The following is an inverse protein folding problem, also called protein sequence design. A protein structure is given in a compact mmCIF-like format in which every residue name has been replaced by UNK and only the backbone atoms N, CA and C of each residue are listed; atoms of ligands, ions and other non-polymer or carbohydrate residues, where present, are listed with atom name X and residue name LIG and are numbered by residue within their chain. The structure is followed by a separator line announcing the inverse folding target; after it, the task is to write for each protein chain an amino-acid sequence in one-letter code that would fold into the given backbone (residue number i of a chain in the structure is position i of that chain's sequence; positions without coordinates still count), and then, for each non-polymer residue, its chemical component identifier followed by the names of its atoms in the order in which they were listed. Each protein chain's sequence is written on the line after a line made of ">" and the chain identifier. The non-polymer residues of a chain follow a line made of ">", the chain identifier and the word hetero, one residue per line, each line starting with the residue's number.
data_IF_130930892822
#
_entry.id   IF_130930892822
#
_cell.length_a   1.000
_cell.length_b   1.000
_cell.length_c   1.000
_cell.angle_alpha   90.00
_cell.angle_beta   90.00
_cell.angle_gamma   90.00
#
_symmetry.space_group_name_H-M   'P 1'
#
loop_
_entity.id
_entity.type
_entity.pdbx_description
1 polymer ?
#
# COMPACT_ATOMS: atom_id res chain seq x y z
N UNK A 1 -13.12 -7.84 5.12
CA UNK A 1 -13.40 -9.03 6.76
C UNK A 1 -11.93 -9.20 6.67
N UNK A 2 -10.96 -9.49 7.89
CA UNK A 2 -9.38 -9.86 7.65
C UNK A 2 -9.78 -11.25 8.51
N UNK A 3 -8.70 -12.18 7.96
CA UNK A 3 -8.90 -13.15 8.67
C UNK A 3 -7.20 -13.67 8.61
N UNK A 4 -6.77 -14.55 9.67
CA UNK A 4 -5.40 -15.64 9.66
C UNK A 4 -5.61 -16.67 10.56
N UNK A 5 -4.64 -17.29 9.57
CA UNK A 5 -4.60 -18.84 9.96
C UNK A 5 -3.35 -19.00 10.80
N UNK A 6 -3.95 -19.46 11.91
CA UNK A 6 -2.42 -19.42 13.08
C UNK A 6 -1.94 -21.05 12.89
N UNK A 7 -2.48 -22.02 11.91
CA UNK A 7 -1.68 -22.69 11.82
C UNK A 7 -0.11 -22.56 10.83
N UNK A 8 -0.57 -21.96 9.74
CA UNK A 8 0.57 -21.64 8.63
C UNK A 8 1.03 -20.19 8.56
N UNK A 9 0.57 -19.72 9.97
CA UNK A 9 0.78 -17.82 9.90
C UNK A 9 0.58 -17.34 8.81
N UNK A 10 -0.63 -17.02 8.02
CA UNK A 10 -1.12 -16.98 6.67
C UNK A 10 -2.27 -15.87 7.05
N UNK A 11 -1.89 -14.38 6.82
CA UNK A 11 -2.74 -13.30 6.95
C UNK A 11 -3.68 -13.08 5.56
N UNK A 12 -4.73 -13.32 5.21
CA UNK A 12 -5.23 -13.06 4.44
C UNK A 12 -6.64 -11.55 4.87
N UNK A 13 -5.85 -10.95 4.10
CA UNK A 13 -5.52 -9.00 4.25
C UNK A 13 -7.15 -8.57 3.48
N UNK A 14 -7.64 -9.16 2.34
CA UNK A 14 -8.78 -8.50 1.74
C UNK A 14 -8.21 -7.62 1.16
N UNK A 15 -8.64 -6.46 0.59
CA UNK A 15 -8.14 -5.36 0.39
C UNK A 15 -6.69 -4.39 1.29
N UNK A 16 -6.41 -4.94 2.55
CA UNK A 16 -5.82 -4.20 3.03
C UNK A 16 -4.01 -5.10 2.42
N UNK A 17 -3.30 -4.11 2.16
CA UNK A 17 -1.51 -4.30 1.68
C UNK A 17 -2.02 -4.41 0.30
N UNK A 18 -3.05 -4.42 -0.64
CA UNK A 18 -2.97 -4.43 -1.69
C UNK A 18 -2.17 -3.57 -2.94
N UNK A 19 -2.12 -3.77 -4.25
CA UNK A 19 -1.69 -2.54 -5.20
C UNK A 19 -2.40 -2.98 -6.43
N UNK A 20 -2.10 -2.08 -7.74
CA UNK A 20 -3.01 -2.23 -8.98
C UNK A 20 -2.43 -2.60 -9.99
N UNK A 21 -0.68 -3.35 -9.39
CA UNK A 21 0.22 -3.57 -10.61
C UNK A 21 -0.40 -5.36 -10.72
N UNK A 22 0.07 -5.78 -12.25
CA UNK A 22 -0.25 -6.73 -12.63
C UNK A 22 0.82 -7.17 -12.30
N UNK A 23 0.75 -8.65 -12.38
CA UNK A 23 1.88 -9.74 -11.30
C UNK A 23 2.76 -10.10 -12.45
N UNK A 24 2.40 -10.20 -13.78
CA UNK A 24 3.33 -10.83 -14.38
C UNK A 24 4.20 -11.63 -14.44
N UNK A 25 3.18 -12.93 -14.04
CA UNK A 25 3.73 -14.47 -13.46
C UNK A 25 4.53 -14.52 -12.66
N UNK A 26 4.80 -13.30 -11.31
CA UNK A 26 5.34 -12.94 -10.29
C UNK A 26 4.63 -13.09 -9.39
N UNK A 27 4.62 -14.02 -8.53
CA UNK A 27 3.83 -13.81 -7.04
C UNK A 27 4.14 -13.22 -5.69
N UNK A 28 5.32 -13.21 -5.57
CA UNK A 28 6.09 -12.93 -4.85
C UNK A 28 6.53 -11.51 -4.69
N UNK A 29 6.25 -10.56 -3.46
CA UNK A 29 6.61 -9.06 -3.51
C UNK A 29 8.26 -8.62 -3.69
N UNK A 30 9.02 -10.59 -2.58
CA UNK A 30 10.27 -10.04 -2.83
C UNK A 30 11.15 -10.38 -4.41
N UNK A 31 10.02 -11.02 -5.50
CA UNK A 31 10.41 -11.19 -6.84
C UNK A 31 10.72 -9.96 -7.76
N UNK A 32 10.12 -8.81 -7.04
CA UNK A 32 10.31 -7.55 -7.94
C UNK A 32 10.92 -6.51 -6.63
N UNK A 33 11.40 -5.16 -7.53
CA UNK A 33 12.01 -3.99 -6.81
C UNK A 33 10.88 -3.29 -6.25
N UNK A 34 10.23 -3.33 -5.27
CA UNK A 34 8.98 -3.50 -4.58
C UNK A 34 8.89 -1.84 -4.68
N UNK A 35 10.13 -1.08 -3.95
CA UNK A 35 10.45 0.57 -3.82
C UNK A 35 10.53 1.10 -5.58
N UNK A 36 10.89 0.76 -6.05
CA UNK A 36 11.34 1.09 -7.35
C UNK A 36 10.04 1.27 -8.70
N UNK A 37 9.12 0.05 -8.29
CA UNK A 37 7.96 -0.55 -9.30
C UNK A 37 7.07 0.37 -8.99
N UNK A 38 6.65 -0.54 -7.56
CA UNK A 38 5.29 -0.81 -7.17
C UNK A 38 4.58 -0.05 -5.90
N UNK A 39 5.79 0.83 -5.17
CA UNK A 39 5.31 1.82 -4.22
C UNK A 39 4.48 2.17 -4.01
N UNK A 40 4.47 3.40 -5.33
CA UNK A 40 3.84 4.39 -6.02
C UNK A 40 2.21 3.51 -6.31
N UNK A 41 2.43 2.75 -6.66
CA UNK A 41 1.25 1.70 -7.20
C UNK A 41 0.75 1.53 -5.61
N UNK A 42 0.75 0.99 -4.88
CA UNK A 42 0.84 0.26 -3.66
C UNK A 42 0.24 1.38 -2.64
N UNK A 43 0.46 2.93 -2.67
CA UNK A 43 0.26 3.55 -1.97
C UNK A 43 -1.28 4.67 -2.68
N UNK A 44 -0.80 4.75 -4.38
CA UNK A 44 -2.11 4.87 -4.98
C UNK A 44 -3.58 3.86 -4.29
N UNK A 45 -3.09 2.81 -4.69
CA UNK A 45 -4.50 1.61 -4.29
C UNK A 45 -4.38 1.95 -2.55
N UNK A 46 -3.72 2.23 -2.14
CA UNK A 46 -4.28 2.41 -0.62
C UNK A 46 -5.40 3.45 -0.34
N UNK A 47 -4.58 5.08 -1.28
CA UNK A 47 -5.94 6.17 -1.61
C UNK A 47 -7.23 5.59 -2.26
N UNK A 48 -7.17 5.25 -2.64
CA UNK A 48 -8.41 4.89 -3.89
C UNK A 48 -9.37 4.04 -3.02
N UNK A 49 -8.93 3.14 -2.42
CA UNK A 49 -9.51 1.63 -2.24
C UNK A 49 -9.82 1.91 -0.72
N UNK A 50 -8.69 2.09 0.02
CA UNK A 50 -8.14 1.72 1.45
C UNK A 50 -8.50 2.89 1.98
N UNK A 51 -8.63 4.02 1.64
CA UNK A 51 -7.65 5.45 2.09
C UNK A 51 -8.47 5.93 3.30
N UNK A 52 -10.42 5.73 2.94
CA UNK A 52 -11.34 6.41 4.04
C UNK A 52 -11.62 5.84 5.33
N UNK A 53 -10.85 3.99 5.28
CA UNK A 53 -11.09 3.45 5.93
C UNK A 53 -9.69 2.97 6.69
N UNK A 54 -8.70 4.66 6.83
CA UNK A 54 -7.43 4.98 8.01
C UNK A 54 -8.04 4.48 9.31
N UNK A 55 -9.10 4.71 9.71
CA UNK A 55 -9.21 4.46 11.40
C UNK A 55 -8.98 2.60 11.53
N UNK A 56 -9.74 2.50 10.46
CA UNK A 56 -9.98 1.09 10.50
C UNK A 56 -8.88 -0.04 10.33
N UNK A 57 -7.46 0.44 9.59
CA UNK A 57 -6.63 0.00 9.20
C UNK A 57 -5.60 0.16 10.49
N UNK A 58 -6.22 1.27 11.58
CA UNK A 58 -5.12 1.28 12.65
C UNK A 58 -5.63 0.40 13.70
N UNK A 59 -7.25 0.19 13.79
CA UNK A 59 -7.65 -0.91 14.39
C UNK A 59 -7.04 -2.78 14.29
N UNK A 60 -6.79 -2.54 12.68
CA UNK A 60 -6.31 -3.32 12.14
C UNK A 60 -4.97 -3.92 12.72
N UNK A 61 -4.04 -2.95 12.46
CA UNK A 61 -2.75 -2.85 12.84
C UNK A 61 -2.35 -3.18 14.39
N UNK A 62 -3.36 -2.16 15.39
CA UNK A 62 -3.48 -2.49 16.38
C UNK A 62 -3.13 -4.26 17.43
N UNK A 63 -4.57 -4.88 16.60
CA UNK A 63 -5.34 -5.96 16.68
C UNK A 63 -3.93 -7.32 16.36
N UNK A 64 -3.50 -6.66 14.74
CA UNK A 64 -2.37 -7.11 14.87
C UNK A 64 -0.86 -7.60 15.55
N UNK A 65 -0.47 -6.49 15.64
CA UNK A 65 0.55 -6.15 17.15
C UNK A 65 0.84 -7.25 18.04
N UNK A 66 -0.28 -8.33 18.59
CA UNK A 66 0.09 -8.95 19.04
C UNK A 66 0.07 -10.43 18.30
N UNK A 67 -0.21 -10.34 16.86
CA UNK A 67 0.04 -11.88 16.85
C UNK A 67 1.30 -11.59 15.11
N UNK A 68 2.01 -10.29 15.17
CA UNK A 68 2.77 -10.09 14.20
C UNK A 68 3.95 -11.06 13.82
N UNK A 69 4.65 -11.22 15.04
CA UNK A 69 5.61 -12.35 14.93
C UNK A 69 5.73 -13.55 14.74
N UNK A 70 3.74 -14.20 14.29
CA UNK A 70 2.85 -15.48 13.97
C UNK A 70 2.90 -15.00 12.11
N UNK A 71 3.02 -14.13 12.22
CA UNK A 71 2.84 -13.91 10.69
C UNK A 71 3.45 -14.07 9.45
N UNK A 72 3.79 -15.31 8.81
CA UNK A 72 4.65 -15.64 7.69
C UNK A 72 4.51 -14.87 6.88
N UNK A 73 2.77 -15.17 6.13
CA UNK A 73 2.72 -14.58 4.92
C UNK A 73 1.73 -13.37 5.28
N UNK A 74 1.24 -12.47 4.10
CA UNK A 74 0.73 -11.42 3.90
C UNK A 74 -0.26 -11.99 2.22
N UNK A 75 -1.11 -12.08 2.64
CA UNK A 75 -2.40 -12.40 0.90
C UNK A 75 -3.37 -11.48 0.71
N UNK A 76 -3.00 -10.46 0.09
CA UNK A 76 -4.24 -9.11 0.32
C UNK A 76 -4.96 -9.77 -1.31
N UNK A 77 -6.37 -9.28 -1.40
CA UNK A 77 -6.77 -9.76 -3.00
C UNK A 77 -6.14 -9.34 -4.19
N UNK A 78 -5.98 -8.22 -4.18
CA UNK A 78 -4.81 -7.52 -5.03
C UNK A 78 -3.27 -7.44 -5.21
N UNK A 79 -2.84 -7.58 -6.12
CA UNK A 79 -1.27 -7.37 -5.81
C UNK A 79 -0.61 -8.61 -5.27
N UNK A 80 0.76 -8.16 -4.86
CA UNK A 80 1.82 -9.62 -4.32
C UNK A 80 1.08 -10.37 -3.34
N UNK A 81 1.96 -11.10 -3.18
CA UNK A 81 1.89 -12.05 -1.67
C UNK A 81 3.17 -11.27 -1.27
N UNK A 82 3.02 -10.98 0.15
CA UNK A 82 4.14 -10.90 0.88
C UNK A 82 4.75 -11.86 1.90
N UNK A 83 6.31 -12.36 2.14
CA UNK A 83 6.64 -13.25 2.41
C UNK A 83 7.97 -12.65 3.14
N UNK A 84 8.42 -11.74 2.73
CA UNK A 84 9.33 -11.43 3.22
C UNK A 84 9.52 -9.77 3.89
N UNK A 85 10.22 -9.12 4.53
CA UNK A 85 10.23 -7.93 5.06
C UNK A 85 8.73 -7.15 5.14
N UNK A 86 8.12 -7.89 6.13
CA UNK A 86 6.62 -7.86 6.46
C UNK A 86 6.40 -6.68 7.13
N UNK A 87 7.35 -6.35 8.01
CA UNK A 87 7.40 -4.84 8.72
C UNK A 87 7.61 -3.67 8.14
N UNK A 88 8.53 -3.99 7.29
CA UNK A 88 8.91 -2.78 6.29
C UNK A 88 7.19 -2.53 5.57
N UNK A 89 6.79 -3.31 5.16
CA UNK A 89 5.58 -2.94 4.66
C UNK A 89 4.28 -2.22 5.45
N UNK A 90 4.57 -2.64 6.87
CA UNK A 90 3.11 -2.86 7.90
C UNK A 90 3.55 -1.08 8.24
N UNK A 91 4.92 -1.05 8.56
CA UNK A 91 5.36 0.25 8.86
C UNK A 91 4.69 1.34 7.72
N UNK A 92 4.74 1.18 6.44
CA UNK A 92 4.30 2.14 5.25
C UNK A 92 2.91 2.14 5.47
N UNK A 93 2.40 0.57 5.63
CA UNK A 93 0.79 1.20 5.74
C UNK A 93 0.40 1.73 6.60
N UNK A 94 1.23 1.94 7.97
CA UNK A 94 0.63 2.61 9.61
C UNK A 94 0.93 3.95 8.85
N UNK A 95 1.92 4.26 8.37
CA UNK A 95 2.21 5.59 8.19
C UNK A 95 1.11 6.42 7.14
N UNK A 96 0.82 5.60 6.04
CA UNK A 96 -0.08 6.07 5.03
C UNK A 96 -1.57 6.02 5.48
N UNK A 97 -1.80 5.25 6.68
CA UNK A 97 -3.78 5.22 7.14
C UNK A 97 -3.33 6.00 8.13
N UNK A 98 -2.85 6.82 8.84
CA UNK A 98 -2.35 8.39 9.35
C UNK A 98 -2.30 9.45 8.61
N UNK A 99 -2.19 9.27 7.55
CA UNK A 99 -2.40 10.27 6.37
C UNK A 99 -0.97 11.30 7.05
N UNK A 100 0.34 10.51 7.55
CA UNK A 100 1.09 10.95 7.52
C UNK A 100 1.70 11.67 6.52
N UNK A 101 2.03 12.92 6.21
CA UNK A 101 3.25 13.10 4.87
C UNK A 101 4.30 12.35 4.63
N UNK A 102 4.34 11.50 3.61
CA UNK A 102 6.03 11.03 3.66
C UNK A 102 6.90 11.93 3.25
N UNK A 103 8.56 11.55 3.88
CA UNK A 103 9.38 12.61 3.92
C UNK A 103 9.32 13.60 2.27
N UNK A 104 8.68 13.99 1.57
CA UNK A 104 8.42 14.33 0.16
C UNK A 104 7.18 14.86 0.14
N UNK A 105 6.09 14.92 0.58
CA UNK A 105 4.76 14.53 0.47
C UNK A 105 3.96 15.95 -0.18
N UNK A 106 4.55 16.81 -0.53
CA UNK A 106 4.30 17.92 -1.90
C UNK A 106 4.40 17.36 -2.60
N UNK A 107 5.71 17.02 -3.13
CA UNK A 107 5.99 16.60 -4.52
C UNK A 107 5.31 15.03 -5.13
N UNK A 108 4.89 14.22 -3.90
CA UNK A 108 4.35 13.28 -4.53
C UNK A 108 2.76 13.36 -5.19
N UNK A 109 2.53 14.16 -3.87
CA UNK A 109 0.75 14.63 -4.62
C UNK A 109 0.84 15.19 -6.09
N UNK A 110 1.71 16.01 -6.21
CA UNK A 110 1.79 16.47 -7.58
C UNK A 110 2.33 15.25 -9.06
N UNK A 111 3.27 14.91 -8.58
CA UNK A 111 3.69 13.31 -9.35
C UNK A 111 2.31 12.83 -10.05
N UNK A 112 1.39 12.37 -8.88
CA UNK A 112 0.54 11.87 -8.82
C UNK A 112 -0.63 12.02 -9.76
N UNK A 113 -1.19 13.44 -9.54
CA UNK A 113 -1.76 14.33 -10.53
C UNK A 113 -1.23 14.36 -12.15
N UNK A 114 -0.20 14.68 -12.00
CA UNK A 114 0.32 14.86 -13.60
C UNK A 114 0.58 13.76 -14.62
N UNK A 115 0.81 12.68 -13.84
CA UNK A 115 0.45 11.04 -14.54
C UNK A 115 -1.01 10.87 -14.94
N UNK A 116 -1.65 11.45 -14.54
CA UNK A 116 -2.95 11.11 -14.76
C UNK A 116 -3.34 11.93 -16.29
N UNK A 117 -2.38 13.36 -16.00
CA UNK A 117 -2.93 14.41 -17.44
C UNK A 117 -2.41 14.38 -18.32
N UNK A 118 -1.10 13.13 -18.45
CA UNK A 118 -0.33 13.66 -19.39
C UNK A 118 -0.84 13.11 -20.92
N UNK A 119 -2.80 12.88 -20.92
CA UNK A 119 -3.21 12.96 -21.85
C UNK A 119 -4.19 14.22 -22.37
N UNK A 120 -3.82 15.24 -21.50
CA UNK A 120 -4.90 16.41 -22.50
C UNK A 120 -4.15 17.60 -21.88
N UNK A 121 -3.27 18.61 -22.19
CA UNK A 121 -2.93 20.25 -21.60
C UNK A 121 -1.99 20.68 -21.42
N UNK A 122 -1.65 21.18 -22.01
CA UNK A 122 -0.75 21.64 -22.47
C UNK A 122 -1.53 23.23 -21.92
N UNK A 123 -0.85 23.83 -20.87
CA UNK A 123 -1.26 24.99 -20.97
C UNK A 123 -2.49 25.24 -19.20
N UNK A 124 -1.77 25.41 -18.15
CA UNK A 124 -2.15 26.24 -16.88
C UNK A 124 -1.41 26.69 -15.86
N UNK A 125 -0.50 27.22 -15.82
CA UNK A 125 -0.02 27.08 -14.33
C UNK A 125 -0.09 27.95 -13.40
N UNK A 126 -1.12 27.57 -12.68
CA UNK A 126 -1.62 28.52 -11.71
C UNK A 126 -0.78 28.72 -10.87
N UNK A 127 -0.61 30.08 -10.54
CA UNK A 127 0.31 30.51 -9.34
C UNK A 127 -0.66 30.63 -7.94
N UNK A 128 -0.08 29.72 -6.73
CA UNK A 128 -1.00 30.17 -5.79
C UNK A 128 -0.27 31.20 -4.87
N UNK A 129 -0.86 32.29 -4.83
CA UNK A 129 -0.75 33.39 -3.57
C UNK A 129 -0.52 32.49 -2.33
#
# INVERSE_FOLDING_TARGET
>A
MVTFDTTNGVLFSADAFGSFIALDGKLFADEVNFDRDWIDEARRYLTNIVGKYGPHIQLLLGKAGGILDQIRYICPLHGPVWRKDLGYFIDKYDKWSRYEPGSQGRADCLRLHVRQHRGRCAGACIKAV
#
